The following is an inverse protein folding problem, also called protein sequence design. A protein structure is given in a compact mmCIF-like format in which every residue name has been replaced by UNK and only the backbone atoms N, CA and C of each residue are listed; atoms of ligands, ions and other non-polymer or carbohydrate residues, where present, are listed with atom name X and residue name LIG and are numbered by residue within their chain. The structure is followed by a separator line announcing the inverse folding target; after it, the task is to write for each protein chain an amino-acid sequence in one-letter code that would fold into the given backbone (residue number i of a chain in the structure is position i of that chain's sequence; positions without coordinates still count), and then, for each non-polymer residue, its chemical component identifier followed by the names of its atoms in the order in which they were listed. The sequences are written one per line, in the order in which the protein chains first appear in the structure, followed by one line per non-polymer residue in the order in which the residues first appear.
data_IF_947071320504
#
_entry.id   IF_947071320504
#
_cell.length_a   1.000
_cell.length_b   1.000
_cell.length_c   1.000
_cell.angle_alpha   90.00
_cell.angle_beta   90.00
_cell.angle_gamma   90.00
#
_symmetry.space_group_name_H-M   'P 1'
#
loop_
_entity.id
_entity.type
_entity.pdbx_description
1 polymer ?
#
# COMPACT_ATOMS: atom_id res chain seq x y z
N UNK A 1 11.06 -80.22 -33.08
CA UNK A 1 11.22 -79.20 -32.27
C UNK A 1 9.69 -79.25 -31.91
N UNK A 2 9.64 -78.66 -30.07
CA UNK A 2 8.11 -79.21 -29.95
C UNK A 2 7.81 -78.09 -29.45
N UNK A 3 7.07 -77.08 -30.23
CA UNK A 3 5.92 -75.94 -30.19
C UNK A 3 5.01 -76.07 -29.38
N UNK A 4 4.96 -76.18 -27.70
CA UNK A 4 3.92 -76.09 -26.78
C UNK A 4 3.07 -74.64 -27.21
N UNK A 5 2.25 -75.38 -28.24
CA UNK A 5 1.04 -74.83 -28.79
C UNK A 5 0.33 -74.00 -27.37
N UNK A 6 0.16 -73.23 -26.96
CA UNK A 6 -0.71 -72.88 -25.63
C UNK A 6 -2.08 -73.38 -26.06
N UNK A 7 -2.25 -74.09 -25.16
CA UNK A 7 -3.49 -74.86 -25.09
C UNK A 7 -4.86 -73.83 -25.23
N UNK A 8 -5.30 -73.48 -26.09
CA UNK A 8 -6.60 -72.55 -26.38
C UNK A 8 -7.32 -72.94 -25.08
N UNK A 9 -7.33 -72.33 -23.89
CA UNK A 9 -8.42 -72.29 -23.16
C UNK A 9 -9.78 -71.72 -24.02
N UNK A 10 -10.46 -72.54 -24.72
CA UNK A 10 -11.35 -72.20 -25.67
C UNK A 10 -12.91 -72.39 -24.61
N UNK A 11 -12.91 -71.35 -24.03
CA UNK A 11 -14.38 -71.38 -23.50
C UNK A 11 -15.35 -71.82 -24.42
N UNK A 12 -16.07 -73.07 -23.63
CA UNK A 12 -17.23 -73.96 -24.56
C UNK A 12 -17.09 -74.14 -25.94
N UNK A 13 -17.43 -75.33 -26.65
CA UNK A 13 -17.33 -75.59 -27.84
C UNK A 13 -19.00 -75.32 -28.03
N UNK A 14 -19.95 -75.00 -27.05
CA UNK A 14 -21.46 -74.54 -27.29
C UNK A 14 -21.74 -73.05 -27.56
N UNK A 15 -21.65 -72.76 -28.99
CA UNK A 15 -22.21 -71.09 -29.29
C UNK A 15 -22.92 -70.82 -28.16
N UNK A 16 -24.05 -71.34 -27.53
CA UNK A 16 -25.39 -70.56 -26.95
C UNK A 16 -24.93 -70.56 -25.49
N UNK A 17 -23.96 -71.23 -25.08
CA UNK A 17 -23.48 -71.23 -23.74
C UNK A 17 -22.78 -69.74 -22.96
N UNK A 18 -21.95 -69.79 -24.76
CA UNK A 18 -21.03 -68.30 -24.97
C UNK A 18 -21.92 -67.02 -24.85
N UNK A 19 -23.15 -66.85 -25.13
CA UNK A 19 -23.79 -66.17 -26.50
C UNK A 19 -24.55 -66.03 -24.60
N UNK A 20 -25.41 -66.64 -23.65
CA UNK A 20 -26.04 -66.99 -22.48
C UNK A 20 -24.76 -65.88 -21.31
N UNK A 21 -23.95 -66.79 -21.28
CA UNK A 21 -22.73 -65.69 -20.37
C UNK A 21 -22.11 -64.07 -20.70
N UNK A 22 -22.06 -64.05 -21.95
CA UNK A 22 -21.83 -62.86 -22.65
C UNK A 22 -22.74 -61.71 -22.19
N UNK A 23 -24.48 -61.92 -22.47
CA UNK A 23 -25.44 -61.56 -22.26
C UNK A 23 -25.50 -60.96 -20.56
N UNK A 24 -25.44 -62.18 -19.76
CA UNK A 24 -25.64 -62.21 -18.31
C UNK A 24 -24.33 -60.97 -18.22
N UNK A 25 -23.44 -61.74 -18.64
CA UNK A 25 -22.16 -60.30 -18.05
C UNK A 25 -22.07 -58.97 -18.08
N UNK A 26 -22.92 -58.87 -19.45
CA UNK A 26 -23.58 -57.45 -19.97
C UNK A 26 -24.13 -57.18 -19.34
N UNK A 27 -25.57 -57.57 -18.60
CA UNK A 27 -26.51 -57.21 -17.83
C UNK A 27 -25.86 -57.08 -16.98
N UNK A 28 -25.15 -57.69 -16.17
CA UNK A 28 -24.75 -57.54 -14.43
C UNK A 28 -23.50 -55.95 -14.78
N UNK A 29 -23.06 -56.05 -15.54
CA UNK A 29 -22.38 -54.80 -15.85
C UNK A 29 -22.75 -53.17 -16.30
N UNK A 30 -23.79 -53.09 -16.83
CA UNK A 30 -25.14 -52.34 -16.58
C UNK A 30 -25.67 -52.53 -15.20
N UNK A 31 -25.99 -52.84 -14.64
CA UNK A 31 -26.81 -52.92 -13.68
C UNK A 31 -25.39 -51.82 -12.90
N UNK A 32 -24.38 -52.66 -12.58
CA UNK A 32 -23.49 -51.92 -11.89
C UNK A 32 -22.91 -50.96 -12.12
N UNK A 33 -22.86 -50.53 -13.43
CA UNK A 33 -22.60 -48.56 -13.94
C UNK A 33 -24.19 -48.00 -13.43
N UNK A 34 -25.31 -48.72 -14.04
CA UNK A 34 -26.43 -47.45 -13.21
C UNK A 34 -26.68 -47.54 -11.82
N UNK A 35 -25.62 -48.12 -10.79
CA UNK A 35 -26.12 -48.69 -9.74
C UNK A 35 -25.01 -47.63 -9.21
N UNK A 36 -23.51 -47.24 -9.76
CA UNK A 36 -22.27 -46.33 -9.62
C UNK A 36 -22.79 -44.99 -9.92
N UNK A 37 -23.45 -44.75 -10.81
CA UNK A 37 -23.90 -43.73 -11.53
C UNK A 37 -25.37 -43.08 -10.54
N UNK A 38 -25.69 -43.70 -9.86
CA UNK A 38 -26.97 -43.65 -9.08
C UNK A 38 -26.43 -42.85 -7.34
N UNK A 39 -25.38 -43.87 -7.28
CA UNK A 39 -24.58 -43.31 -5.98
C UNK A 39 -24.14 -41.96 -5.92
N UNK A 40 -23.77 -42.00 -7.04
CA UNK A 40 -22.27 -40.78 -7.32
C UNK A 40 -23.82 -39.41 -7.55
N UNK A 41 -24.62 -39.30 -8.05
CA UNK A 41 -26.13 -38.87 -8.17
C UNK A 41 -26.22 -38.29 -6.90
N UNK A 42 -26.82 -39.58 -5.89
CA UNK A 42 -26.87 -39.59 -4.65
C UNK A 42 -25.84 -38.47 -3.86
N UNK A 43 -24.66 -38.93 -3.78
CA UNK A 43 -23.37 -37.65 -3.14
C UNK A 43 -23.40 -36.70 -3.35
N UNK A 44 -23.83 -36.85 -4.65
CA UNK A 44 -23.95 -34.76 -5.32
C UNK A 44 -24.96 -34.28 -4.71
N UNK A 45 -25.96 -34.99 -5.08
CA UNK A 45 -27.40 -33.98 -4.31
C UNK A 45 -27.15 -33.52 -2.41
N UNK A 46 -26.32 -35.09 -2.11
CA UNK A 46 -26.25 -35.00 -0.56
C UNK A 46 -25.26 -33.44 -0.35
N UNK A 47 -24.36 -33.53 -0.83
CA UNK A 47 -23.28 -32.23 -1.05
C UNK A 47 -24.01 -30.85 -0.76
N UNK A 48 -24.83 -30.87 -2.24
CA UNK A 48 -25.86 -29.72 -2.41
C UNK A 48 -26.22 -29.27 -1.68
N UNK A 49 -27.50 -30.51 -1.02
CA UNK A 49 -28.24 -29.83 0.06
C UNK A 49 -27.56 -29.49 1.30
N UNK A 50 -26.14 -30.31 1.78
CA UNK A 50 -25.75 -29.77 3.07
C UNK A 50 -24.92 -28.72 2.76
N UNK A 51 -24.76 -27.78 1.77
CA UNK A 51 -23.91 -26.76 1.56
C UNK A 51 -25.25 -25.62 1.66
N UNK A 52 -26.51 -26.02 1.17
CA UNK A 52 -27.70 -24.89 1.00
C UNK A 52 -28.07 -24.87 2.69
N UNK A 53 -28.23 -25.90 3.22
CA UNK A 53 -28.58 -25.81 4.67
C UNK A 53 -27.39 -25.21 5.53
N UNK A 54 -26.06 -24.79 5.27
CA UNK A 54 -24.94 -24.14 5.67
C UNK A 54 -24.94 -22.62 5.41
N UNK A 55 -25.20 -22.28 3.71
CA UNK A 55 -25.56 -21.25 3.85
C UNK A 55 -27.04 -20.67 4.00
N UNK A 56 -27.82 -21.30 4.05
CA UNK A 56 -29.20 -20.88 4.80
C UNK A 56 -29.37 -20.56 6.29
N UNK A 57 -28.75 -21.29 7.24
CA UNK A 57 -27.71 -21.17 8.01
C UNK A 57 -27.07 -19.54 8.59
N UNK A 58 -25.97 -19.37 7.81
CA UNK A 58 -25.46 -18.48 7.13
C UNK A 58 -26.40 -17.04 7.01
N UNK A 59 -27.50 -17.09 6.41
CA UNK A 59 -28.18 -15.85 6.34
C UNK A 59 -29.23 -15.66 7.09
N UNK A 60 -29.39 -16.72 7.70
CA UNK A 60 -30.32 -16.72 8.64
C UNK A 60 -29.53 -16.19 9.81
N UNK A 61 -28.50 -15.93 10.36
CA UNK A 61 -27.82 -15.40 11.64
C UNK A 61 -27.48 -14.06 10.66
N UNK A 62 -26.93 -13.81 9.58
CA UNK A 62 -27.20 -12.32 9.07
C UNK A 62 -28.36 -11.76 9.33
N UNK A 63 -29.37 -12.23 8.74
CA UNK A 63 -31.07 -11.76 9.22
C UNK A 63 -31.27 -11.34 10.44
N UNK A 64 -30.78 -12.06 11.36
CA UNK A 64 -31.20 -12.05 12.44
C UNK A 64 -30.38 -11.32 13.53
N UNK A 65 -29.08 -10.96 13.04
CA UNK A 65 -28.13 -10.05 13.31
C UNK A 65 -28.80 -8.39 12.57
N UNK A 66 -28.50 -7.08 13.46
CA UNK A 66 -29.08 -6.15 12.77
C UNK A 66 -27.41 -6.09 12.72
N UNK A 67 -26.51 -6.43 11.66
CA UNK A 67 -25.04 -5.79 10.75
C UNK A 67 -24.19 -5.23 12.08
N UNK A 68 -23.97 -5.63 12.99
CA UNK A 68 -22.87 -5.92 13.59
C UNK A 68 -21.70 -5.90 13.01
N UNK A 69 -21.06 -4.96 11.78
CA UNK A 69 -19.82 -5.23 11.67
C UNK A 69 -18.69 -4.63 12.83
N UNK A 70 -17.61 -5.67 13.21
CA UNK A 70 -16.52 -5.73 14.19
C UNK A 70 -15.95 -3.97 13.93
N UNK A 71 -15.84 -4.27 12.54
CA UNK A 71 -14.95 -2.66 12.02
C UNK A 71 -15.10 -1.13 12.98
N UNK A 72 -15.10 -1.11 14.18
CA UNK A 72 -15.36 0.02 15.07
C UNK A 72 -14.13 0.71 14.52
N UNK A 73 -13.69 1.72 13.53
CA UNK A 73 -12.75 2.28 12.88
C UNK A 73 -12.37 3.50 14.21
N UNK A 74 -11.02 3.24 14.68
CA UNK A 74 -10.73 4.02 15.44
C UNK A 74 -9.57 4.93 15.33
N UNK A 75 -9.73 5.18 14.16
CA UNK A 75 -8.47 5.75 13.08
C UNK A 75 -8.57 7.21 13.64
N UNK A 76 -9.49 8.26 14.06
CA UNK A 76 -10.10 9.78 14.63
C UNK A 76 -8.83 9.23 15.47
N UNK A 77 -9.24 8.54 17.01
CA UNK A 77 -8.09 8.43 18.31
C UNK A 77 -7.02 8.23 17.58
N UNK A 78 -6.54 7.28 16.49
CA UNK A 78 -5.36 7.54 16.79
C UNK A 78 -4.60 8.55 16.40
N UNK A 79 -5.45 8.96 14.96
CA UNK A 79 -4.78 10.31 14.26
C UNK A 79 -4.78 11.54 15.20
N UNK A 80 -5.34 11.74 16.73
CA UNK A 80 -5.39 12.94 17.62
C UNK A 80 -4.24 12.54 18.57
N UNK A 81 -3.90 11.40 18.90
CA UNK A 81 -2.81 11.02 19.21
C UNK A 81 -1.60 11.56 18.65
N UNK A 82 -1.43 10.93 17.60
CA UNK A 82 -0.09 11.51 16.60
C UNK A 82 -0.23 13.00 16.27
N UNK A 83 -1.45 13.49 16.08
CA UNK A 83 -1.45 14.98 15.71
C UNK A 83 -0.24 15.59 17.71
N UNK A 84 -1.28 15.72 18.27
CA UNK A 84 -1.27 15.84 19.76
C UNK A 84 0.75 15.76 20.03
N UNK A 85 1.05 14.68 19.44
CA UNK A 85 2.95 14.00 19.14
C UNK A 85 3.54 15.22 18.50
N UNK A 86 3.19 15.66 17.39
CA UNK A 86 3.27 16.29 16.40
C UNK A 86 3.61 17.77 17.22
N UNK A 87 2.39 18.08 17.57
CA UNK A 87 2.47 19.38 18.31
C UNK A 87 3.14 19.84 19.56
N UNK A 88 3.24 19.16 20.07
CA UNK A 88 4.29 19.14 21.28
C UNK A 88 5.85 18.97 20.69
N UNK A 89 6.22 18.33 19.67
CA UNK A 89 7.61 17.70 19.11
C UNK A 89 8.18 19.26 18.30
N UNK A 90 6.87 19.75 17.61
CA UNK A 90 6.82 21.54 17.14
C UNK A 90 7.34 22.18 17.85
N UNK A 91 6.49 22.32 19.24
CA UNK A 91 6.96 23.72 20.42
C UNK A 91 7.65 23.43 20.54
N UNK A 92 8.32 21.87 21.13
CA UNK A 92 9.85 22.06 21.60
C UNK A 92 10.79 22.35 20.65
N UNK A 93 10.78 22.42 19.32
CA UNK A 93 11.41 22.45 17.77
C UNK A 93 11.52 23.94 18.47
N UNK A 94 10.68 24.50 18.22
CA UNK A 94 10.22 26.50 18.47
C UNK A 94 11.05 26.96 20.06
N UNK A 95 10.75 26.17 20.66
CA UNK A 95 11.76 26.19 22.14
C UNK A 95 13.25 26.52 21.81
N UNK A 96 13.19 25.17 21.24
CA UNK A 96 14.93 25.38 21.02
C UNK A 96 15.37 26.16 20.01
N UNK A 97 15.06 26.54 18.95
CA UNK A 97 15.27 27.78 17.92
C UNK A 97 14.89 28.78 18.72
N UNK A 98 14.37 29.53 19.57
CA UNK A 98 14.08 30.42 19.52
C UNK A 98 15.26 31.21 20.99
N UNK A 99 15.26 29.93 21.70
CA UNK A 99 16.26 30.07 23.04
C UNK A 99 17.26 29.82 22.50
N UNK A 100 18.31 29.11 21.35
CA UNK A 100 19.45 29.58 20.80
C UNK A 100 20.02 30.84 20.09
N UNK A 101 20.38 31.25 21.25
CA UNK A 101 21.11 32.96 20.63
C UNK A 101 22.11 32.11 19.56
N UNK A 102 21.99 33.68 17.96
CA UNK A 102 22.82 33.03 18.03
C UNK A 102 24.55 33.56 17.89
N UNK A 103 25.46 32.57 17.40
CA UNK A 103 26.95 33.53 18.39
C UNK A 103 27.86 33.98 16.44
N UNK A 104 27.06 34.12 16.40
CA UNK A 104 27.51 35.20 15.03
C UNK A 104 27.68 36.63 15.35
N UNK A 105 28.82 37.23 15.72
CA UNK A 105 28.64 38.86 15.74
C UNK A 105 28.87 39.34 14.48
N UNK A 106 28.34 40.46 13.57
CA UNK A 106 28.92 40.69 12.30
C UNK A 106 30.08 41.57 12.30
N UNK A 107 30.28 41.86 13.41
CA UNK A 107 31.67 42.83 13.76
C UNK A 107 32.67 42.28 14.14
N UNK A 108 32.49 40.97 15.27
CA UNK A 108 34.12 39.84 14.83
C UNK A 108 33.86 39.17 13.24
N UNK A 109 32.98 38.73 12.64
CA UNK A 109 32.75 38.43 11.50
C UNK A 109 33.63 39.57 10.34
N UNK A 110 33.11 40.21 10.55
CA UNK A 110 34.10 41.85 9.51
C UNK A 110 35.59 41.50 9.70
N UNK A 111 35.93 41.67 11.25
CA UNK A 111 37.09 41.68 11.58
C UNK A 111 38.14 40.48 11.32
N UNK A 112 37.48 39.69 11.34
CA UNK A 112 38.27 38.03 11.02
C UNK A 112 38.17 38.26 9.21
N UNK A 113 37.47 38.46 9.30
CA UNK A 113 37.48 39.20 7.33
C UNK A 113 38.85 39.95 7.07
N UNK A 114 38.78 40.70 7.63
CA UNK A 114 39.68 42.07 7.19
C UNK A 114 41.02 41.38 7.58
N UNK A 115 41.12 40.86 8.56
CA UNK A 115 42.60 40.17 9.03
C UNK A 115 42.82 38.83 8.53
N UNK A 116 42.05 38.18 7.81
CA UNK A 116 42.55 37.12 6.59
C UNK A 116 42.70 38.37 5.15
N UNK A 117 42.04 39.19 4.86
CA UNK A 117 42.52 39.75 3.60
C UNK A 117 44.06 40.97 3.78
N UNK A 118 44.24 40.93 5.26
CA UNK A 118 45.63 41.39 5.64
C UNK A 118 46.41 40.40 5.26
N UNK A 119 46.45 39.32 6.03
CA UNK A 119 47.01 37.84 6.20
C UNK A 119 47.51 37.71 4.83
N UNK A 120 46.34 37.36 3.74
CA UNK A 120 46.16 37.25 2.31
C UNK A 120 47.28 38.46 1.60
N UNK A 121 47.22 39.66 2.18
CA UNK A 121 48.10 40.79 1.31
C UNK A 121 49.62 40.68 1.59
N UNK A 122 49.76 40.31 3.08
CA UNK A 122 51.74 40.16 3.62
C UNK A 122 51.98 38.72 3.05
N UNK A 123 51.56 37.78 2.50
CA UNK A 123 51.85 36.41 2.21
C UNK A 123 51.83 36.50 0.53
N UNK A 124 50.83 37.26 -0.18
CA UNK A 124 50.95 37.41 -1.63
C UNK A 124 52.20 37.48 -2.58
N UNK A 125 52.62 36.26 -3.20
CA UNK A 125 53.94 36.79 -3.73
C UNK A 125 53.88 38.06 -4.95
N UNK A 126 52.88 38.25 -5.24
CA UNK A 126 52.88 39.52 -6.22
C UNK A 126 51.51 40.17 -5.84
N UNK A 127 51.69 41.80 -6.02
CA UNK A 127 50.72 42.76 -5.26
C UNK A 127 49.06 42.06 -5.99
N UNK A 128 48.51 42.08 -5.20
CA UNK A 128 46.73 42.05 -5.71
C UNK A 128 46.23 43.32 -6.70
N UNK A 129 46.41 43.45 -8.05
CA UNK A 129 45.47 44.16 -8.72
C UNK A 129 44.53 44.63 -8.02
N UNK A 130 44.11 46.10 -7.73
CA UNK A 130 42.94 46.38 -7.37
C UNK A 130 42.20 46.58 -8.87
N UNK A 131 40.85 45.61 -8.62
CA UNK A 131 40.03 45.85 -9.81
C UNK A 131 39.13 47.11 -9.46
N UNK A 132 39.70 48.21 -10.04
CA UNK A 132 38.50 49.93 -10.03
C UNK A 132 36.81 48.81 -10.50
N UNK A 133 36.09 48.66 -9.83
CA UNK A 133 34.90 48.55 -10.27
C UNK A 133 34.35 50.08 -10.80
N UNK A 134 35.08 49.99 -11.96
CA UNK A 134 33.78 50.71 -12.92
C UNK A 134 32.78 50.25 -13.71
N UNK A 135 31.93 49.68 -13.07
CA UNK A 135 30.43 49.23 -14.34
C UNK A 135 29.57 50.31 -13.29
N UNK A 136 29.32 51.33 -14.32
CA UNK A 136 28.88 51.96 -15.15
C UNK A 136 27.43 52.60 -15.14
N UNK A 137 27.48 53.62 -14.88
CA UNK A 137 26.01 54.33 -15.06
C UNK A 137 25.41 54.58 -16.55
N UNK A 138 24.11 53.94 -16.39
CA UNK A 138 23.16 54.59 -17.23
C UNK A 138 22.66 54.79 -18.61
N UNK A 139 21.42 53.85 -18.29
CA UNK A 139 20.57 54.25 -19.58
C UNK A 139 19.00 54.22 -19.53
N UNK A 140 18.51 54.86 -19.10
CA UNK A 140 16.27 54.78 -18.85
C UNK A 140 16.05 54.72 -20.19
N UNK A 141 15.46 53.98 -20.30
CA UNK A 141 14.18 53.83 -21.61
C UNK A 141 13.53 52.97 -20.90
N UNK A 142 11.93 52.93 -21.02
CA UNK A 142 10.43 52.46 -20.75
C UNK A 142 10.21 51.26 -21.16
N UNK A 143 10.39 50.44 -20.79
CA UNK A 143 8.84 49.36 -21.28
C UNK A 143 8.62 48.39 -19.68
N UNK A 144 7.32 48.58 -19.00
CA UNK A 144 6.32 47.63 -18.02
C UNK A 144 7.07 46.95 -17.86
N UNK A 145 6.69 46.76 -16.38
CA UNK A 145 5.78 45.89 -15.25
C UNK A 145 5.82 46.53 -14.06
N UNK A 146 4.42 46.69 -14.43
CA UNK A 146 3.10 47.63 -13.41
C UNK A 146 3.10 46.74 -11.76
N UNK A 147 3.27 47.32 -10.50
CA UNK A 147 2.94 47.14 -9.47
C UNK A 147 2.33 45.83 -9.13
N UNK A 148 3.27 45.46 -7.82
CA UNK A 148 2.81 44.83 -6.74
C UNK A 148 3.65 44.64 -5.83
N UNK A 149 3.30 46.19 -4.93
CA UNK A 149 3.70 46.33 -3.32
C UNK A 149 3.02 45.35 -2.91
N UNK A 150 3.82 44.48 -1.90
CA UNK A 150 3.08 43.11 -0.88
C UNK A 150 3.81 43.74 0.37
N UNK A 151 3.09 44.32 0.96
CA UNK A 151 3.30 44.65 2.90
C UNK A 151 3.00 43.49 3.18
N UNK A 152 4.15 43.29 3.90
CA UNK A 152 3.72 42.04 4.94
C UNK A 152 2.90 42.90 6.37
N UNK A 153 1.96 42.38 5.78
CA UNK A 153 0.98 43.09 7.46
C UNK A 153 0.77 41.71 7.98
N UNK A 154 1.08 41.81 9.57
CA UNK A 154 0.76 40.78 10.65
C UNK A 154 -0.93 40.35 10.62
N UNK A 155 -1.17 39.22 10.84
CA UNK A 155 -2.67 38.88 10.97
C UNK A 155 -2.64 38.57 12.21
N UNK A 156 -3.13 38.69 12.99
CA UNK A 156 -3.54 38.60 14.53
C UNK A 156 -4.05 37.44 14.91
N UNK A 157 -3.97 36.80 15.73
CA UNK A 157 -4.31 35.24 16.81
C UNK A 157 -5.92 35.77 17.07
N UNK A 158 -6.58 34.99 17.26
CA UNK A 158 -7.96 34.96 16.91
C UNK A 158 -7.80 33.09 17.59
N UNK A 159 -7.96 33.19 18.99
CA UNK A 159 -8.42 31.94 19.79
C UNK A 159 -9.66 31.90 19.60
N UNK A 160 -10.41 30.85 19.88
CA UNK A 160 -11.21 30.05 21.17
C UNK A 160 -13.10 31.21 20.69
N UNK A 161 -14.06 30.09 20.09
CA UNK A 161 -15.00 29.60 20.96
C UNK A 161 -15.81 29.41 20.11
N UNK A 162 -16.39 27.62 20.07
CA UNK A 162 -17.19 27.13 20.62
C UNK A 162 -18.87 27.11 20.75
N UNK A 163 -19.43 25.82 20.12
CA UNK A 163 -20.27 25.52 20.91
C UNK A 163 -22.11 25.95 20.21
N UNK A 164 -22.82 24.95 18.96
CA UNK A 164 -23.70 23.96 19.04
C UNK A 164 -24.98 24.93 19.60
N UNK A 165 -25.54 25.35 18.40
CA UNK A 165 -27.19 24.16 18.67
C UNK A 165 -27.49 24.08 17.32
#
# INVERSE_FOLDING_TARGET
MQHLLYQPLLLNGNKYLQQKWDKASYEMHLRKVSESCFDFQEQSMSKIQRENNMLLEKISHIMRTTGRIDNRNDYENKRYGELLRITKDNQLILLRLTQCQPHYSIKDWHEDWLKTIKLMESIARYPRRVRQSSCGTETNTAASLTMAKGECEEEPDQQEEEVGL
#
